data_IF_151135721274
#
_entry.id   IF_151135721274
#
_cell.length_a   1.000
_cell.length_b   1.000
_cell.length_c   1.000
_cell.angle_alpha   90.00
_cell.angle_beta   90.00
_cell.angle_gamma   90.00
#
_symmetry.space_group_name_H-M   'P 1'
#
loop_
_entity.id
_entity.type
_entity.pdbx_description
1 polymer ?
#
# COMPACT_ATOMS: atom_id res chain seq x y z
N UNK A 1 18.49 6.13 18.01
CA UNK A 1 17.64 7.06 17.05
C UNK A 1 19.24 7.94 17.01
N UNK A 2 19.55 8.25 17.80
CA UNK A 2 20.40 9.26 17.38
C UNK A 2 21.57 9.15 16.31
N UNK A 3 22.55 7.57 16.63
CA UNK A 3 23.01 7.39 15.31
C UNK A 3 22.76 6.85 13.83
N UNK A 4 21.59 6.10 14.13
CA UNK A 4 21.61 6.44 12.59
C UNK A 4 20.58 7.41 12.00
N UNK A 5 20.08 8.31 13.12
CA UNK A 5 19.38 9.82 12.32
C UNK A 5 21.05 10.59 11.97
N UNK A 6 21.50 11.07 12.86
CA UNK A 6 23.53 11.03 12.61
C UNK A 6 24.01 10.91 11.49
N UNK A 7 23.91 9.37 10.90
CA UNK A 7 24.46 8.46 10.06
C UNK A 7 23.74 9.23 8.60
N UNK A 8 22.46 9.08 8.84
CA UNK A 8 21.46 9.95 7.87
C UNK A 8 21.09 11.22 7.25
N UNK A 9 21.73 11.60 8.12
CA UNK A 9 21.92 13.68 8.28
C UNK A 9 22.97 13.85 7.64
N UNK A 10 24.07 13.12 8.17
CA UNK A 10 25.90 13.33 7.46
C UNK A 10 25.78 12.79 6.11
N UNK A 11 25.05 11.55 5.96
CA UNK A 11 24.68 11.83 4.65
C UNK A 11 24.26 12.48 3.39
N UNK A 12 23.02 12.66 3.91
CA UNK A 12 22.25 14.08 3.16
C UNK A 12 22.91 15.44 2.95
N UNK A 13 23.56 15.55 4.34
CA UNK A 13 24.51 17.00 4.40
C UNK A 13 25.68 16.70 3.11
N UNK A 14 26.11 15.48 3.12
CA UNK A 14 28.03 15.58 1.90
C UNK A 14 26.96 15.10 0.52
N UNK A 15 25.58 14.67 0.16
CA UNK A 15 25.01 15.18 -1.02
C UNK A 15 24.57 16.58 -1.62
N UNK A 16 23.90 16.83 -0.19
CA UNK A 16 24.21 18.78 -0.79
C UNK A 16 24.93 19.35 -0.42
N UNK A 17 26.14 19.01 -0.40
CA UNK A 17 27.41 20.20 -0.51
C UNK A 17 28.01 19.38 -1.86
N UNK A 18 27.69 18.19 -2.31
CA UNK A 18 28.11 17.97 -3.59
C UNK A 18 27.72 18.52 -4.55
N UNK A 19 26.17 19.08 -4.72
CA UNK A 19 25.18 19.39 -5.23
C UNK A 19 26.01 21.22 -5.54
N UNK A 20 26.05 21.65 -4.45
CA UNK A 20 26.82 23.12 -4.77
C UNK A 20 27.77 23.46 -4.94
N UNK A 21 28.77 22.34 -5.15
CA UNK A 21 30.31 22.38 -5.55
C UNK A 21 29.73 22.09 -7.43
N UNK A 22 29.30 20.90 -7.62
CA UNK A 22 28.58 20.95 -8.91
C UNK A 22 28.25 21.95 -10.07
N UNK A 23 26.83 22.60 -9.03
CA UNK A 23 26.88 24.03 -9.55
C UNK A 23 27.32 24.92 -9.49
N UNK A 24 28.41 25.01 -8.63
CA UNK A 24 29.56 26.44 -8.57
C UNK A 24 30.10 26.02 -9.82
N UNK A 25 30.55 24.69 -9.91
CA UNK A 25 31.99 24.30 -11.42
C UNK A 25 30.52 24.78 -12.66
N UNK A 26 29.59 24.77 -12.72
CA UNK A 26 28.61 25.18 -13.84
C UNK A 26 28.65 26.60 -13.97
N UNK A 27 28.90 27.79 -13.06
CA UNK A 27 28.58 28.86 -13.12
C UNK A 27 27.97 29.81 -12.60
N UNK A 28 26.58 28.53 -11.46
CA UNK A 28 25.85 28.79 -10.99
C UNK A 28 26.05 29.31 -9.34
N UNK A 29 25.50 30.44 -9.20
CA UNK A 29 25.55 30.71 -7.29
C UNK A 29 24.17 30.39 -6.67
N UNK A 30 23.54 29.24 -6.23
CA UNK A 30 22.38 28.73 -5.57
C UNK A 30 22.53 29.16 -4.15
N UNK A 31 21.36 30.22 -3.69
CA UNK A 31 21.52 29.74 -2.05
C UNK A 31 20.41 28.67 -1.93
N UNK A 32 20.67 28.24 -0.77
CA UNK A 32 19.95 27.27 0.02
C UNK A 32 18.42 27.55 -0.58
N UNK A 33 17.65 28.13 0.09
CA UNK A 33 16.47 28.37 -0.89
C UNK A 33 16.26 27.79 -2.34
N UNK A 34 17.19 28.75 -3.27
CA UNK A 34 17.12 28.02 -4.40
C UNK A 34 17.50 26.67 -4.80
N UNK A 35 18.56 25.86 -4.49
CA UNK A 35 18.68 25.08 -4.26
C UNK A 35 17.43 23.93 -3.64
N UNK A 36 17.10 24.20 -2.80
CA UNK A 36 15.77 23.42 -2.09
C UNK A 36 14.52 23.39 -2.88
N UNK A 37 14.45 24.61 -3.63
CA UNK A 37 13.52 24.30 -4.55
C UNK A 37 13.50 23.52 -5.54
N UNK A 38 14.83 23.71 -6.40
CA UNK A 38 14.95 22.75 -7.49
C UNK A 38 14.85 21.36 -7.22
N UNK A 39 16.15 21.01 -6.14
CA UNK A 39 15.61 19.48 -5.57
C UNK A 39 14.61 19.15 -4.91
N UNK A 40 14.12 19.55 -4.37
CA UNK A 40 12.45 19.39 -3.95
C UNK A 40 11.59 19.15 -5.11
N UNK A 41 11.68 20.30 -6.10
CA UNK A 41 11.25 19.80 -7.73
C UNK A 41 11.41 19.08 -7.99
N UNK A 42 12.42 18.83 -8.42
CA UNK A 42 12.87 17.64 -9.17
C UNK A 42 13.04 15.95 -8.82
N UNK A 43 12.81 16.17 -7.43
CA UNK A 43 12.75 14.82 -6.50
C UNK A 43 11.03 14.89 -6.81
N UNK A 44 10.52 15.47 -6.34
CA UNK A 44 9.04 15.42 -6.42
C UNK A 44 8.23 15.22 -7.62
N UNK A 45 8.70 15.47 -8.73
CA UNK A 45 8.70 15.41 -9.84
C UNK A 45 8.76 13.37 -10.23
N UNK A 46 10.40 13.40 -10.12
CA UNK A 46 10.29 12.09 -10.27
C UNK A 46 9.90 10.91 -9.58
N UNK A 47 9.67 10.78 -8.37
CA UNK A 47 9.14 10.18 -7.48
C UNK A 47 7.40 10.31 -8.05
N UNK A 48 6.53 11.28 -8.57
CA UNK A 48 5.26 11.23 -9.24
C UNK A 48 5.17 10.57 -10.11
N UNK A 49 6.25 10.50 -11.30
CA UNK A 49 6.69 9.51 -12.51
C UNK A 49 6.27 8.13 -12.21
N UNK A 50 7.46 7.90 -11.19
CA UNK A 50 7.28 6.57 -10.63
C UNK A 50 6.39 6.20 -9.67
N UNK A 51 5.71 6.69 -9.06
CA UNK A 51 4.70 6.63 -8.45
C UNK A 51 3.54 6.18 -9.07
N UNK A 52 3.36 7.19 -10.31
CA UNK A 52 1.84 6.95 -11.02
C UNK A 52 2.76 5.61 -12.09
N UNK A 53 3.69 5.33 -12.43
CA UNK A 53 4.17 3.87 -13.39
C UNK A 53 3.79 2.71 -12.49
N UNK A 54 3.98 3.02 -11.03
CA UNK A 54 3.58 1.85 -10.80
C UNK A 54 2.18 1.66 -10.21
N UNK A 55 1.86 2.29 -10.00
CA UNK A 55 -0.01 2.49 -9.73
C UNK A 55 -0.51 2.26 -10.86
N UNK A 56 -0.22 2.51 -11.66
CA UNK A 56 -0.93 2.51 -12.90
C UNK A 56 -0.84 0.27 -13.58
N UNK A 57 0.23 0.08 -13.17
CA UNK A 57 0.52 -1.25 -13.09
C UNK A 57 -0.28 -2.32 -12.01
N UNK A 58 0.05 -1.56 -10.62
CA UNK A 58 -0.83 -2.34 -9.49
C UNK A 58 -2.09 -2.22 -10.13
N UNK A 59 -2.91 -1.09 -10.40
CA UNK A 59 -4.72 -1.24 -10.77
C UNK A 59 -5.13 -1.79 -11.58
N UNK A 60 -4.03 -2.54 -12.70
CA UNK A 60 -4.47 -3.70 -13.39
C UNK A 60 -4.78 -5.11 -12.50
N UNK A 61 -3.99 -5.12 -11.49
CA UNK A 61 -4.22 -6.52 -10.80
C UNK A 61 -5.55 -6.36 -10.07
N UNK A 62 -6.38 -7.22 -9.63
CA UNK A 62 -7.37 -7.65 -8.66
C UNK A 62 -7.23 -7.47 -7.47
N UNK A 63 -6.32 -6.55 -6.91
CA UNK A 63 -6.24 -6.30 -5.51
C UNK A 63 -5.51 -5.15 -5.34
N UNK A 64 -5.41 -4.61 -6.71
CA UNK A 64 -4.37 -3.38 -7.57
C UNK A 64 -4.87 -2.21 -6.17
N UNK A 65 -5.73 -1.71 -6.04
CA UNK A 65 -6.11 -0.44 -5.55
C UNK A 65 -6.16 -0.94 -3.91
N UNK A 66 -6.26 -2.13 -3.06
CA UNK A 66 -6.61 -2.13 -2.64
C UNK A 66 -4.46 -2.45 -1.74
N UNK A 67 -3.49 -2.94 -2.42
CA UNK A 67 -2.37 -3.03 -2.30
C UNK A 67 -1.97 -1.42 -2.30
N UNK A 68 -2.16 -0.93 -3.46
CA UNK A 68 -2.10 0.66 -3.50
C UNK A 68 -2.62 1.64 -2.18
N UNK A 69 -3.61 1.19 -1.59
CA UNK A 69 -3.77 1.91 -0.52
C UNK A 69 -3.33 1.63 0.89
N UNK A 70 -2.46 -0.03 1.02
CA UNK A 70 -1.88 -0.59 1.75
C UNK A 70 -0.75 0.57 1.28
N UNK A 71 0.23 0.44 0.41
CA UNK A 71 1.40 1.36 0.61
C UNK A 71 1.27 2.51 0.53
N UNK A 72 0.37 2.80 0.33
CA UNK A 72 0.27 4.88 0.61
C UNK A 72 0.42 5.04 2.16
N UNK A 73 -0.56 4.26 2.95
CA UNK A 73 -1.08 4.31 4.33
C UNK A 73 0.10 3.91 4.82
N UNK A 74 0.75 3.14 4.48
CA UNK A 74 2.10 2.21 5.26
C UNK A 74 3.27 3.37 5.23
N UNK A 75 3.70 4.33 4.07
CA UNK A 75 4.22 5.28 3.71
C UNK A 75 3.65 6.30 4.61
N UNK A 76 2.68 6.98 5.00
CA UNK A 76 2.18 7.80 5.69
C UNK A 76 2.18 7.06 6.71
N UNK A 77 1.92 6.26 7.63
CA UNK A 77 2.48 5.35 9.18
C UNK A 77 3.70 5.69 9.13
N UNK A 78 4.86 5.65 8.24
CA UNK A 78 6.33 5.97 8.59
C UNK A 78 6.34 7.25 8.64
N UNK A 79 5.91 8.13 7.92
CA UNK A 79 6.54 9.54 8.23
C UNK A 79 5.70 10.28 9.31
N UNK A 80 4.47 9.72 9.54
CA UNK A 80 3.62 9.87 11.27
C UNK A 80 4.31 9.46 12.58
N UNK A 81 5.03 8.20 12.43
CA UNK A 81 5.67 7.77 13.37
C UNK A 81 6.74 8.48 13.94
N UNK A 82 7.59 8.48 12.84
CA UNK A 82 8.87 9.14 12.67
C UNK A 82 9.02 10.55 13.47
N UNK A 83 7.22 11.37 13.05
CA UNK A 83 7.45 12.76 13.37
C UNK A 83 7.34 12.78 14.87
N UNK A 84 6.26 11.78 15.59
CA UNK A 84 5.93 11.47 16.61
C UNK A 84 7.40 10.98 17.38
N UNK A 85 8.32 10.64 16.90
CA UNK A 85 9.64 9.84 17.83
C UNK A 85 10.30 11.17 18.13
N UNK A 86 10.41 12.05 16.92
CA UNK A 86 11.32 13.27 16.54
C UNK A 86 10.56 14.20 17.52
N UNK A 87 9.40 14.59 17.88
CA UNK A 87 8.80 15.30 18.90
C UNK A 87 8.88 14.96 20.03
N UNK A 88 8.81 13.69 20.30
CA UNK A 88 9.27 13.22 21.76
C UNK A 88 10.63 13.81 22.46
N UNK A 89 11.61 13.02 21.15
CA UNK A 89 12.93 13.23 21.33
C UNK A 89 13.09 14.84 21.98
N UNK A 90 12.43 15.02 20.99
CA UNK A 90 12.65 16.95 21.53
C UNK A 90 11.93 17.88 22.45
N UNK A 91 11.22 17.47 22.95
CA UNK A 91 10.33 17.30 23.83
C UNK A 91 10.66 16.95 25.19
N UNK A 92 11.58 16.29 25.32
CA UNK A 92 12.20 15.33 26.32
C UNK A 92 10.78 14.36 27.14
N UNK A 93 9.65 14.32 26.37
CA UNK A 93 8.30 13.29 26.80
C UNK A 93 8.45 11.95 26.05
N UNK A 94 9.40 11.21 26.59
CA UNK A 94 9.95 9.80 26.58
C UNK A 94 11.24 9.35 25.97
N UNK A 95 11.59 8.22 25.94
CA UNK A 95 13.14 8.20 25.06
C UNK A 95 12.87 8.01 24.03
N UNK A 96 13.84 8.66 22.90
CA UNK A 96 13.68 8.28 21.17
C UNK A 96 14.56 7.02 21.04
N UNK A 97 13.14 6.16 20.99
CA UNK A 97 13.53 4.77 21.10
C UNK A 97 13.15 3.83 19.58
N UNK A 98 14.31 3.89 18.66
CA UNK A 98 13.90 3.46 17.55
C UNK A 98 12.97 1.98 17.19
N UNK A 99 13.10 1.67 18.39
CA UNK A 99 11.94 0.11 18.22
C UNK A 99 10.82 0.73 18.56
N UNK A 100 10.41 1.53 19.29
CA UNK A 100 9.10 2.42 19.61
C UNK A 100 8.42 2.94 18.16
N UNK A 101 9.56 3.13 17.33
CA UNK A 101 9.12 3.42 15.49
C UNK A 101 8.63 2.02 15.04
N UNK A 102 9.63 1.31 14.96
CA UNK A 102 9.32 0.19 14.61
C UNK A 102 7.76 -0.82 14.74
N UNK A 103 7.86 -0.72 16.20
CA UNK A 103 6.07 -1.32 16.99
C UNK A 103 5.19 -0.19 16.30
N UNK A 104 5.21 0.83 16.17
CA UNK A 104 4.34 1.33 16.20
C UNK A 104 3.62 1.18 14.30
N UNK A 105 5.11 0.71 13.47
CA UNK A 105 4.43 0.08 11.92
C UNK A 105 4.19 -1.35 12.22
N UNK A 106 5.07 -1.85 12.94
CA UNK A 106 4.05 -3.34 13.19
C UNK A 106 2.88 -3.11 13.65
N UNK A 107 2.12 -2.61 14.22
CA UNK A 107 1.15 -2.61 14.95
C UNK A 107 0.28 -2.15 13.47
N UNK A 108 0.33 -1.25 12.64
CA UNK A 108 -0.41 -1.01 11.47
C UNK A 108 -0.27 -2.56 9.70
N UNK A 109 0.80 -2.85 10.34
CA UNK A 109 0.56 -4.29 9.35
C UNK A 109 0.11 -5.06 10.14
N UNK A 110 -0.22 -5.76 11.34
CA UNK A 110 -0.68 -6.50 12.12
C UNK A 110 -2.60 -6.21 12.11
N UNK A 111 -2.56 -5.47 11.92
CA UNK A 111 -4.31 -4.80 11.93
C UNK A 111 -4.64 -4.75 10.35
N UNK A 112 -3.75 -4.84 9.51
CA UNK A 112 -4.21 -4.57 7.90
C UNK A 112 -3.74 -6.52 7.91
N UNK A 113 -3.54 -7.07 8.71
CA UNK A 113 -3.48 -8.89 8.27
C UNK A 113 -4.93 -8.90 8.47
N UNK A 114 -5.15 -8.94 10.11
CA UNK A 114 -6.40 -8.80 10.38
C UNK A 114 -7.41 -8.71 9.37
N UNK A 115 -7.47 -7.43 8.96
CA UNK A 115 -8.89 -6.92 7.77
C UNK A 115 -8.72 -7.58 6.61
N UNK A 116 -7.38 -8.27 6.36
CA UNK A 116 -7.02 -9.33 4.88
C UNK A 116 -8.24 -10.89 5.11
N UNK A 117 -7.67 -10.96 6.27
CA UNK A 117 -8.20 -12.38 7.17
C UNK A 117 -10.11 -12.33 7.40
N UNK A 118 -10.23 -11.05 7.48
CA UNK A 118 -11.90 -10.95 7.38
C UNK A 118 -12.25 -10.81 5.68
N UNK A 119 -11.86 -10.21 5.17
CA UNK A 119 -11.97 -9.77 3.57
C UNK A 119 -12.05 -11.76 3.03
N UNK A 120 -11.02 -12.30 3.66
CA UNK A 120 -10.92 -13.29 3.13
C UNK A 120 -12.04 -14.53 3.51
N UNK A 121 -12.29 -14.63 4.74
CA UNK A 121 -13.38 -15.12 5.37
C UNK A 121 -14.96 -15.26 3.97
N UNK A 122 -14.84 -13.54 3.81
CA UNK A 122 -16.18 -13.13 3.70
C UNK A 122 -16.10 -13.59 2.27
N UNK A 123 -14.88 -13.66 1.15
CA UNK A 123 -15.01 -14.00 -0.37
C UNK A 123 -15.07 -15.68 0.06
N UNK A 124 -14.53 -16.30 0.74
CA UNK A 124 -15.04 -17.92 1.12
C UNK A 124 -16.14 -18.58 1.25
N UNK A 125 -16.73 -17.34 2.01
CA UNK A 125 -18.12 -17.68 2.24
C UNK A 125 -18.98 -17.00 1.10
N UNK A 126 -19.03 -16.23 0.74
CA UNK A 126 -19.59 -15.97 -0.76
C UNK A 126 -19.45 -17.84 -2.14
N UNK A 127 -18.12 -17.85 -2.06
CA UNK A 127 -17.98 -18.66 -3.08
C UNK A 127 -18.61 -19.76 -2.32
N UNK A 128 -18.46 -20.65 -1.31
CA UNK A 128 -19.20 -21.75 -1.10
C UNK A 128 -21.16 -21.39 -1.09
N UNK A 129 -21.68 -20.30 -0.81
CA UNK A 129 -23.03 -20.10 -1.31
C UNK A 129 -23.38 -20.09 -2.72
N UNK A 130 -22.70 -19.33 -3.59
CA UNK A 130 -22.60 -19.30 -4.96
C UNK A 130 -22.41 -20.97 -5.47
N UNK A 131 -21.30 -21.62 -5.11
CA UNK A 131 -21.20 -23.02 -5.37
C UNK A 131 -22.60 -23.58 -5.15
N UNK A 132 -23.43 -23.88 -3.59
CA UNK A 132 -24.31 -24.23 -3.15
C UNK A 132 -25.75 -23.88 -4.38
N UNK A 133 -25.82 -22.70 -4.68
CA UNK A 133 -26.39 -22.45 -5.40
C UNK A 133 -27.14 -23.09 -6.87
N UNK A 134 -25.42 -22.73 -7.30
CA UNK A 134 -25.40 -23.13 -8.69
C UNK A 134 -26.04 -25.47 -8.93
N UNK A 135 -25.63 -25.76 -7.71
CA UNK A 135 -25.74 -27.11 -7.79
C UNK A 135 -27.28 -27.21 -7.56
N UNK A 136 -27.90 -26.71 -7.14
CA UNK A 136 -29.71 -26.51 -6.78
C UNK A 136 -30.11 -26.09 -7.89
N UNK A 137 -29.83 -25.36 -8.82
CA UNK A 137 -30.28 -25.06 -10.09
C UNK A 137 -30.21 -26.11 -11.22
N UNK A 138 -29.34 -26.82 -11.42
CA UNK A 138 -28.85 -27.98 -11.91
C UNK A 138 -29.50 -28.80 -11.77
N UNK A 139 -30.16 -29.42 -10.66
CA UNK A 139 -30.63 -30.83 -10.02
C UNK A 139 -32.18 -30.30 -10.51
N UNK A 140 -32.48 -29.03 -10.22
CA UNK A 140 -33.47 -28.73 -10.59
C UNK A 140 -34.45 -28.32 -11.78
N UNK A 141 -33.00 -28.24 -12.39
CA UNK A 141 -33.71 -28.42 -13.91
C UNK A 141 -33.15 -29.01 -14.85
N UNK A 142 -33.09 -30.55 -14.51
CA UNK A 142 -32.64 -32.09 -14.68
C UNK A 142 -33.86 -33.15 -14.34
N UNK A 143 -34.71 -32.81 -13.04
CA UNK A 143 -35.79 -33.15 -12.68
C UNK A 143 -37.04 -33.31 -13.32
N UNK A 144 -37.11 -31.50 -13.76
CA UNK A 144 -37.98 -30.86 -14.58
C UNK A 144 -37.75 -31.49 -16.06
N UNK A 145 -36.80 -32.02 -16.71
CA UNK A 145 -36.54 -32.59 -17.85
C UNK A 145 -37.02 -33.87 -17.40
N UNK A 146 -36.92 -34.56 -17.06
CA UNK A 146 -36.92 -35.70 -16.59
C UNK A 146 -38.31 -35.85 -16.18
N UNK A 147 -39.20 -35.44 -15.55
CA UNK A 147 -40.97 -35.52 -15.28
C UNK A 147 -41.21 -35.36 -16.95
N UNK A 148 -40.82 -34.31 -17.53
CA UNK A 148 -41.68 -33.80 -18.69
C UNK A 148 -41.86 -34.94 -19.64
N UNK A 149 -40.30 -35.90 -20.08
CA UNK A 149 -40.18 -37.07 -20.81
C UNK A 149 -41.12 -37.66 -20.56
N UNK A 150 -41.29 -38.05 -18.92
CA UNK A 150 -42.33 -39.25 -18.39
C UNK A 150 -43.84 -38.90 -19.34
N UNK A 151 -44.21 -37.66 -18.53
CA UNK A 151 -45.27 -37.78 -19.32
C UNK A 151 -45.81 -37.46 -20.65
N UNK A 152 -44.86 -36.83 -21.36
CA UNK A 152 -45.30 -37.52 -23.45
C UNK A 152 -44.77 -38.79 -23.99
N UNK A 153 -43.86 -39.49 -22.97
CA UNK A 153 -44.12 -40.95 -23.14
C UNK A 153 -45.70 -41.68 -22.70
N UNK A 154 -46.28 -41.81 -21.81
CA UNK A 154 -47.56 -42.20 -20.85
C UNK A 154 -48.92 -41.19 -21.87
N UNK A 155 -48.26 -39.98 -22.56
CA UNK A 155 -49.91 -40.08 -23.90
C UNK A 155 -49.80 -40.57 -25.16
N UNK A 156 -48.16 -41.25 -25.21
CA UNK A 156 -47.93 -41.79 -26.50
C UNK A 156 -49.20 -43.44 -26.68
N UNK A 157 -49.79 -43.90 -25.43
CA UNK A 157 -50.59 -44.84 -25.81
C UNK A 157 -52.07 -44.64 -25.49
#
# INVERSE_FOLDING_TARGET
MKEGITLIVEIINNLHDMFIVLASDLGFTFTDKDLHFWIMGIIGITVFFFVYFVSKILSKLKFGITALAFFYTLTFMFVLVFAIEIQQAITNRGQMEFIDAIVGLWGYIVFFFIYIGFAAIILLIKYIYQKLSRNNEVTLGNDKGLAFNRVIQTKRI
#
